data_IF_996878443648
#
_entry.id   IF_996878443648
#
_cell.length_a   1.000
_cell.length_b   1.000
_cell.length_c   1.000
_cell.angle_alpha   90.00
_cell.angle_beta   90.00
_cell.angle_gamma   90.00
#
_symmetry.space_group_name_H-M   'P 1'
#
loop_
_entity.id
_entity.type
_entity.pdbx_description
1 polymer ?
#
# COMPACT_ATOMS: atom_id res chain seq x y z
N UNK A 1 1.92 34.19 -20.13
CA UNK A 1 1.29 32.72 -20.96
C UNK A 1 -0.27 32.35 -19.65
N UNK A 2 -1.00 32.44 -20.65
CA UNK A 2 -2.69 32.25 -19.80
C UNK A 2 -2.74 30.66 -20.60
N UNK A 3 -3.80 29.85 -19.86
CA UNK A 3 -3.67 28.19 -20.21
C UNK A 3 -4.57 27.68 -19.16
N UNK A 4 -4.34 26.11 -19.20
CA UNK A 4 -5.16 25.48 -17.86
C UNK A 4 -4.09 24.33 -18.48
N UNK A 5 -3.60 23.64 -17.24
CA UNK A 5 -2.73 22.57 -17.46
C UNK A 5 -4.32 21.15 -17.70
N UNK A 6 -3.54 20.60 -18.59
CA UNK A 6 -4.58 19.62 -19.38
C UNK A 6 -5.35 18.03 -18.36
N UNK A 7 -4.57 18.05 -17.33
CA UNK A 7 -4.45 17.10 -16.57
C UNK A 7 -5.06 17.64 -15.60
N UNK A 8 -5.16 18.67 -15.32
CA UNK A 8 -5.33 18.98 -13.49
C UNK A 8 -6.61 20.36 -13.61
N UNK A 9 -6.67 20.14 -14.68
CA UNK A 9 -7.63 22.02 -15.15
C UNK A 9 -7.07 23.34 -14.52
N UNK A 10 -6.17 22.79 -14.03
CA UNK A 10 -5.59 24.07 -13.50
C UNK A 10 -5.24 25.19 -14.03
N UNK A 11 -6.02 26.51 -13.58
CA UNK A 11 -6.03 27.58 -14.43
C UNK A 11 -4.03 28.23 -14.05
N UNK A 12 -3.50 28.51 -15.32
CA UNK A 12 -1.70 28.56 -15.37
C UNK A 12 -1.56 29.83 -16.23
N UNK A 13 -2.15 31.18 -15.56
CA UNK A 13 -2.42 32.27 -15.88
C UNK A 13 -0.80 33.15 -14.81
N UNK A 14 0.59 32.57 -15.30
CA UNK A 14 1.83 32.81 -15.03
C UNK A 14 2.52 34.32 -15.62
N UNK A 15 2.46 35.45 -15.53
CA UNK A 15 3.44 35.97 -15.58
C UNK A 15 4.74 35.61 -15.78
N UNK A 16 5.80 35.68 -16.96
CA UNK A 16 7.07 35.24 -16.70
C UNK A 16 7.75 36.38 -17.34
N UNK A 17 8.81 36.62 -16.06
CA UNK A 17 9.80 37.07 -16.55
C UNK A 17 11.11 36.87 -17.16
N UNK A 18 11.77 37.21 -18.17
CA UNK A 18 13.40 36.53 -18.85
C UNK A 18 14.19 37.49 -18.76
N UNK A 19 15.23 37.15 -18.29
CA UNK A 19 16.49 37.59 -18.21
C UNK A 19 16.99 37.43 -19.15
N UNK A 20 17.82 38.21 -20.12
CA UNK A 20 18.91 38.10 -21.29
C UNK A 20 20.02 38.89 -20.59
N UNK A 21 21.11 38.36 -20.70
CA UNK A 21 22.41 38.53 -21.19
C UNK A 21 22.95 38.01 -22.39
N UNK A 22 23.51 39.36 -22.99
CA UNK A 22 23.99 39.14 -24.53
C UNK A 22 25.37 38.78 -24.42
N UNK A 23 25.83 38.10 -25.47
CA UNK A 23 27.65 37.87 -26.05
C UNK A 23 27.62 39.92 -25.90
N UNK A 24 29.34 39.97 -25.63
CA UNK A 24 30.08 41.06 -25.99
C UNK A 24 30.05 42.21 -27.16
N UNK A 25 29.32 41.09 -28.27
CA UNK A 25 29.10 41.83 -29.63
C UNK A 25 27.83 41.79 -29.72
N UNK A 26 26.85 41.36 -28.86
CA UNK A 26 25.11 41.37 -28.85
C UNK A 26 24.80 40.55 -29.71
N UNK A 27 25.19 40.19 -30.29
CA UNK A 27 25.08 38.73 -31.79
C UNK A 27 24.12 37.82 -31.13
N UNK A 28 24.54 37.42 -29.60
CA UNK A 28 23.80 36.25 -29.24
C UNK A 28 23.24 36.43 -27.94
N UNK A 29 22.14 35.62 -27.66
CA UNK A 29 21.94 35.29 -26.03
C UNK A 29 23.50 34.46 -25.04
N UNK A 30 24.46 34.85 -24.48
CA UNK A 30 25.09 34.51 -23.34
C UNK A 30 24.43 33.56 -22.41
N UNK A 31 23.52 33.78 -21.66
CA UNK A 31 22.48 33.82 -20.83
C UNK A 31 21.33 33.86 -20.65
N UNK A 32 20.16 33.47 -19.95
CA UNK A 32 18.70 33.26 -20.12
C UNK A 32 18.25 32.93 -18.90
N UNK A 33 17.65 33.66 -17.82
CA UNK A 33 17.26 33.50 -16.57
C UNK A 33 15.14 33.61 -16.43
N UNK A 34 14.97 32.93 -16.05
CA UNK A 34 13.17 32.92 -16.38
C UNK A 34 12.92 32.53 -15.24
N UNK A 35 12.32 33.38 -14.54
CA UNK A 35 11.36 34.16 -13.11
C UNK A 35 10.12 33.77 -13.37
N UNK A 36 9.22 32.54 -12.83
CA UNK A 36 7.77 31.99 -12.87
C UNK A 36 7.23 31.74 -11.06
N UNK A 37 6.08 32.37 -11.58
CA UNK A 37 5.35 31.79 -10.26
C UNK A 37 5.56 30.58 -9.83
N UNK A 38 6.12 29.92 -8.58
CA UNK A 38 6.33 29.06 -7.99
C UNK A 38 5.24 28.52 -7.49
N UNK A 39 3.98 29.82 -6.81
CA UNK A 39 2.91 29.30 -6.10
C UNK A 39 1.57 28.55 -7.15
N UNK A 40 1.83 29.12 -8.45
CA UNK A 40 1.15 28.44 -8.87
C UNK A 40 1.34 27.44 -10.12
N UNK A 41 2.97 26.93 -10.29
CA UNK A 41 3.49 26.06 -10.33
C UNK A 41 3.20 24.78 -8.92
N UNK A 42 2.90 24.94 -7.76
CA UNK A 42 2.82 24.47 -6.83
C UNK A 42 1.53 24.13 -6.22
N UNK A 43 0.27 24.54 -6.95
CA UNK A 43 -0.75 24.39 -7.25
C UNK A 43 -0.94 23.25 -8.17
N UNK A 44 -0.89 23.76 -9.39
CA UNK A 44 -0.70 22.90 -10.91
C UNK A 44 -0.28 21.43 -10.06
N UNK A 45 0.99 21.02 -9.28
CA UNK A 45 1.93 20.04 -8.89
C UNK A 45 0.71 19.63 -7.50
N UNK A 46 0.27 20.43 -7.15
CA UNK A 46 -0.28 19.33 -5.82
C UNK A 46 -1.71 19.18 -6.30
N UNK A 47 -2.57 20.06 -7.26
CA UNK A 47 -3.62 19.61 -7.96
C UNK A 47 -3.67 18.05 -9.02
N UNK A 48 -2.19 17.99 -8.97
CA UNK A 48 -1.71 16.44 -9.98
C UNK A 48 -1.77 15.46 -8.78
N UNK A 49 -1.30 15.98 -7.66
CA UNK A 49 -0.80 14.89 -6.61
C UNK A 49 -2.33 14.69 -5.87
N UNK A 50 -3.28 15.32 -5.58
CA UNK A 50 -4.29 15.00 -5.13
C UNK A 50 -5.14 13.83 -5.68
N UNK A 51 -4.70 12.64 -5.40
CA UNK A 51 -5.39 11.31 -5.03
C UNK A 51 -6.96 11.76 -5.17
N UNK A 52 -7.54 10.72 -6.07
CA UNK A 52 -9.40 10.87 -5.94
C UNK A 52 -9.15 9.99 -5.22
N UNK A 53 -10.53 10.14 -4.18
CA UNK A 53 -10.76 9.12 -3.34
C UNK A 53 -11.55 7.72 -4.12
N UNK A 54 -11.21 6.56 -4.02
CA UNK A 54 -11.44 5.15 -4.54
C UNK A 54 -12.56 4.65 -4.57
N UNK A 55 -13.19 4.04 -5.74
CA UNK A 55 -14.44 3.98 -5.94
C UNK A 55 -14.61 2.45 -4.75
N UNK A 56 -15.71 2.21 -3.90
CA UNK A 56 -15.77 1.46 -3.02
C UNK A 56 -16.81 0.07 -3.53
N UNK A 57 -16.84 -0.83 -3.55
CA UNK A 57 -17.04 -2.29 -4.29
C UNK A 57 -17.61 -3.29 -2.94
N UNK A 58 -18.83 -3.45 -2.59
CA UNK A 58 -19.21 -4.63 -2.34
C UNK A 58 -19.37 -5.55 -2.79
N UNK A 59 -19.34 -6.32 -3.97
CA UNK A 59 -18.83 -7.37 -4.67
C UNK A 59 -17.97 -7.55 -5.37
N UNK A 60 -16.40 -7.04 -5.20
CA UNK A 60 -15.59 -7.66 -6.28
C UNK A 60 -14.43 -8.43 -6.08
N UNK A 61 -14.30 -9.06 -7.31
CA UNK A 61 -13.75 -10.68 -7.21
C UNK A 61 -12.23 -10.73 -6.25
N UNK A 62 -11.94 -9.64 -6.11
CA UNK A 62 -10.56 -9.44 -5.28
C UNK A 62 -11.00 -9.74 -3.69
N UNK A 63 -12.38 -9.54 -2.55
CA UNK A 63 -12.65 -9.55 -1.67
C UNK A 63 -12.46 -11.65 -1.11
N UNK A 64 -12.89 -11.92 -2.75
CA UNK A 64 -13.40 -13.95 -2.78
C UNK A 64 -11.59 -14.17 -2.59
N UNK A 65 -11.09 -13.23 -3.22
CA UNK A 65 -9.44 -13.59 -3.24
C UNK A 65 -8.70 -14.02 -1.71
N UNK A 66 -8.51 -12.80 -1.05
CA UNK A 66 -8.50 -11.98 0.43
C UNK A 66 -9.02 -13.45 1.03
N UNK A 67 -9.94 -13.64 1.10
CA UNK A 67 -10.74 -15.13 1.97
C UNK A 67 -10.29 -16.18 1.56
N UNK A 68 -10.10 -16.89 0.36
CA UNK A 68 -9.21 -17.45 -0.12
C UNK A 68 -7.83 -17.72 0.45
N UNK A 69 -6.91 -16.65 0.67
CA UNK A 69 -5.79 -16.87 0.91
C UNK A 69 -5.38 -16.48 2.53
N UNK A 70 -6.46 -15.67 3.81
CA UNK A 70 -6.88 -16.19 4.60
C UNK A 70 -7.33 -17.46 5.16
N UNK A 71 -8.16 -17.89 5.04
CA UNK A 71 -8.72 -19.31 4.74
C UNK A 71 -7.46 -20.28 4.40
N UNK A 72 -6.32 -20.51 4.02
CA UNK A 72 -4.93 -20.81 3.46
C UNK A 72 -4.63 -20.63 4.72
N UNK A 73 -4.41 -19.78 5.80
CA UNK A 73 -3.78 -19.29 6.93
C UNK A 73 -4.03 -20.28 8.07
N UNK A 74 -5.16 -20.98 7.79
CA UNK A 74 -6.06 -22.34 8.86
C UNK A 74 -5.04 -23.52 9.02
N UNK A 75 -4.51 -23.47 7.95
CA UNK A 75 -3.53 -24.69 7.71
C UNK A 75 -1.98 -25.09 8.39
N UNK A 76 -1.78 -23.36 8.57
CA UNK A 76 -0.32 -22.94 9.48
C UNK A 76 0.85 -23.45 8.24
N UNK A 77 0.70 -23.83 6.74
CA UNK A 77 1.17 -24.38 6.18
C UNK A 77 1.32 -23.56 5.11
N UNK A 78 3.01 -22.80 4.90
CA UNK A 78 3.62 -21.95 4.16
C UNK A 78 3.16 -22.51 2.36
N UNK A 79 3.58 -23.65 1.84
CA UNK A 79 3.57 -23.99 0.73
C UNK A 79 1.79 -24.14 0.55
N UNK A 80 1.14 -23.22 1.29
CA UNK A 80 -0.45 -23.54 0.84
C UNK A 80 -1.03 -22.10 0.42
N UNK A 81 -0.04 -21.20 1.22
CA UNK A 81 -0.42 -19.86 1.68
C UNK A 81 0.44 -19.14 0.77
N UNK A 82 1.85 -19.09 0.26
CA UNK A 82 2.54 -18.43 -1.03
C UNK A 82 2.21 -18.80 -2.04
N UNK A 83 1.07 -19.43 -2.46
CA UNK A 83 0.78 -19.23 -4.16
C UNK A 83 -0.53 -18.32 -4.02
N UNK A 84 -0.75 -17.65 -3.56
CA UNK A 84 -2.01 -16.56 -3.29
C UNK A 84 -1.13 -15.03 -3.47
N UNK A 85 0.74 -14.88 -3.58
CA UNK A 85 1.11 -14.09 -3.59
C UNK A 85 2.10 -14.00 -4.69
N UNK A 86 2.34 -13.15 -5.25
CA UNK A 86 3.73 -12.98 -6.16
C UNK A 86 5.07 -13.28 -5.59
N UNK A 87 5.65 -13.87 -5.86
CA UNK A 87 6.99 -13.75 -5.56
C UNK A 87 7.98 -12.51 -5.23
N UNK A 88 7.70 -11.39 -5.79
CA UNK A 88 8.07 -9.96 -5.71
C UNK A 88 7.28 -9.56 -4.34
N UNK A 89 5.94 -9.72 -3.80
CA UNK A 89 5.25 -9.72 -2.82
C UNK A 89 5.99 -8.89 -1.37
N UNK A 90 5.70 -7.79 -1.29
CA UNK A 90 6.44 -6.89 -0.27
C UNK A 90 5.50 -6.86 1.02
N UNK A 91 5.58 -7.35 2.08
CA UNK A 91 5.08 -7.12 3.47
C UNK A 91 5.35 -6.03 4.38
N UNK A 92 4.66 -5.38 5.07
CA UNK A 92 4.69 -4.13 5.66
C UNK A 92 3.92 -4.50 7.63
N UNK A 93 4.99 -4.94 8.25
CA UNK A 93 4.56 -4.80 10.11
C UNK A 93 4.34 -3.48 9.91
N UNK A 94 3.23 -3.23 9.91
CA UNK A 94 2.80 -1.57 9.92
C UNK A 94 3.04 -0.79 11.86
N UNK A 95 2.71 -1.88 12.40
CA UNK A 95 2.97 -1.66 14.17
C UNK A 95 4.38 -1.90 15.00
N UNK A 96 5.34 -2.75 14.28
CA UNK A 96 6.44 -2.93 14.66
C UNK A 96 7.84 -2.71 13.86
N UNK A 97 7.52 -2.11 12.43
CA UNK A 97 8.50 -1.88 11.47
C UNK A 97 8.57 -0.34 11.76
N UNK A 98 9.64 0.05 11.72
CA UNK A 98 10.79 1.53 12.43
C UNK A 98 11.69 1.20 11.83
N UNK A 99 12.15 2.55 10.39
CA UNK A 99 11.20 2.73 9.91
C UNK A 99 10.01 2.72 9.36
N UNK A 100 9.13 2.53 8.97
CA UNK A 100 7.48 2.37 7.93
C UNK A 100 7.83 2.20 6.56
N UNK A 101 8.87 2.60 6.15
CA UNK A 101 9.07 2.07 4.59
C UNK A 101 10.24 0.44 4.40
N UNK A 102 10.51 0.30 6.00
CA UNK A 102 11.21 -1.42 5.65
C UNK A 102 9.88 -2.17 5.62
N UNK A 103 10.07 -3.32 4.46
CA UNK A 103 9.30 -4.33 4.14
C UNK A 103 10.05 -5.38 4.29
N UNK A 104 9.55 -6.62 4.33
CA UNK A 104 9.82 -7.83 4.24
C UNK A 104 9.85 -8.45 2.72
N UNK A 105 10.21 -9.35 2.69
CA UNK A 105 10.40 -10.08 1.16
C UNK A 105 9.41 -11.35 1.58
N UNK A 106 9.01 -11.65 0.30
CA UNK A 106 7.95 -13.22 1.01
C UNK A 106 9.01 -14.24 1.67
N UNK A 107 9.94 -14.17 1.38
CA UNK A 107 10.87 -15.95 2.04
C UNK A 107 11.09 -15.41 3.50
N UNK A 108 11.23 -13.57 4.07
CA UNK A 108 11.86 -13.16 5.23
C UNK A 108 10.06 -13.13 5.41
N UNK A 109 8.95 -12.63 5.24
CA UNK A 109 7.68 -13.14 5.81
C UNK A 109 7.23 -14.59 6.55
N UNK A 110 7.72 -15.56 5.68
CA UNK A 110 7.05 -16.82 5.40
C UNK A 110 8.30 -17.25 6.45
N UNK A 111 9.60 -17.00 6.50
CA UNK A 111 10.73 -17.97 7.78
C UNK A 111 9.94 -17.42 8.81
N UNK A 112 9.40 -16.19 9.12
CA UNK A 112 9.20 -15.39 10.52
C UNK A 112 7.67 -16.68 10.88
N UNK A 113 7.01 -16.65 9.88
CA UNK A 113 5.36 -17.16 10.19
C UNK A 113 5.67 -18.65 10.35
N UNK A 114 6.66 -19.17 9.89
CA UNK A 114 7.03 -20.54 10.09
C UNK A 114 7.40 -20.67 11.67
N UNK A 115 7.94 -19.79 12.28
CA UNK A 115 8.85 -19.46 13.68
C UNK A 115 7.36 -19.82 14.56
N UNK A 116 6.31 -18.81 13.66
CA UNK A 116 5.34 -18.81 14.78
C UNK A 116 4.74 -20.25 14.62
N UNK A 117 4.47 -21.09 13.58
CA UNK A 117 3.39 -22.41 13.11
C UNK A 117 4.34 -23.39 13.89
N UNK A 118 5.35 -23.39 14.44
CA UNK A 118 5.83 -24.47 15.49
C UNK A 118 5.64 -24.38 17.15
N UNK A 119 5.65 -23.21 17.47
CA UNK A 119 4.96 -22.96 18.54
C UNK A 119 3.30 -22.88 18.56
N UNK A 120 2.75 -22.21 18.18
CA UNK A 120 1.30 -21.27 17.64
C UNK A 120 0.23 -22.46 16.97
N UNK A 121 -0.75 -22.87 17.46
CA UNK A 121 -1.70 -23.56 16.61
C UNK A 121 -2.95 -22.50 16.39
N UNK A 122 -2.80 -21.93 15.11
CA UNK A 122 -4.49 -21.51 14.61
C UNK A 122 -5.75 -22.28 14.85
N UNK A 123 -6.55 -21.94 16.09
CA UNK A 123 -7.77 -22.52 16.08
C UNK A 123 -9.00 -22.69 15.20
N UNK A 124 -8.91 -21.15 14.92
CA UNK A 124 -9.61 -20.38 13.90
C UNK A 124 -9.69 -19.07 13.49
N UNK A 125 -10.05 -18.86 12.16
CA UNK A 125 -10.37 -17.55 11.90
C UNK A 125 -11.62 -17.20 11.52
N UNK A 126 -12.50 -16.00 11.72
CA UNK A 126 -13.47 -15.28 11.50
C UNK A 126 -13.15 -13.61 11.18
N UNK A 127 -14.10 -13.19 9.87
CA UNK A 127 -14.10 -12.31 9.32
C UNK A 127 -14.69 -11.59 10.45
N UNK A 128 -14.08 -10.19 10.88
CA UNK A 128 -14.71 -8.92 11.19
C UNK A 128 -15.10 -7.98 10.29
N UNK A 129 -16.41 -7.31 10.58
CA UNK A 129 -17.03 -6.84 10.03
C UNK A 129 -17.14 -7.45 8.58
N UNK A 130 -16.52 -7.15 7.65
CA UNK A 130 -16.98 -6.80 6.05
C UNK A 130 -15.83 -6.40 5.41
N UNK A 131 -15.01 -6.59 4.42
CA UNK A 131 -14.09 -6.53 3.46
C UNK A 131 -14.52 -5.62 2.54
N UNK A 132 -13.52 -4.62 2.52
CA UNK A 132 -14.11 -3.42 1.24
C UNK A 132 -12.96 -3.32 0.43
N UNK A 133 -13.05 -3.17 -1.21
CA UNK A 133 -12.33 -3.14 -2.21
C UNK A 133 -12.41 -1.58 -2.76
N UNK A 134 -11.38 -0.54 -2.29
CA UNK A 134 -10.90 0.59 -2.65
C UNK A 134 -10.55 0.28 -3.82
N UNK A 135 -11.33 0.76 -5.54
CA UNK A 135 -10.42 0.91 -6.88
C UNK A 135 -9.83 2.58 -7.14
N UNK A 136 -8.50 2.58 -7.27
CA UNK A 136 -8.34 3.76 -7.17
C UNK A 136 -7.49 4.31 -8.93
N UNK A 137 -8.33 5.01 -9.39
CA UNK A 137 -7.72 5.36 -10.74
C UNK A 137 -6.60 5.45 -11.36
N UNK A 138 -5.76 4.55 -11.61
CA UNK A 138 -4.40 4.89 -11.99
C UNK A 138 -3.10 4.30 -11.15
N UNK A 139 -4.16 3.39 -9.92
CA UNK A 139 -3.17 3.34 -8.81
C UNK A 139 -3.45 1.76 -8.28
N UNK A 140 -4.40 1.15 -8.83
CA UNK A 140 -4.98 -0.07 -8.72
C UNK A 140 -5.63 -0.15 -7.94
N UNK A 141 -6.23 -1.52 -7.09
CA UNK A 141 -7.13 -1.62 -5.97
C UNK A 141 -6.42 -2.52 -4.82
N UNK A 142 -7.14 -2.03 -4.02
CA UNK A 142 -6.56 -2.24 -2.31
C UNK A 142 -7.91 -2.97 -1.89
N UNK A 143 -7.56 -4.08 -0.96
CA UNK A 143 -8.78 -4.83 -0.60
C UNK A 143 -8.46 -4.60 0.95
N UNK A 144 -9.31 -3.72 1.74
CA UNK A 144 -9.09 -3.69 3.58
C UNK A 144 -10.04 -4.85 4.25
N UNK A 145 -9.14 -5.32 5.27
CA UNK A 145 -10.06 -6.21 5.86
C UNK A 145 -10.00 -6.53 7.62
N UNK A 146 -10.50 -6.77 8.11
CA UNK A 146 -10.27 -7.44 9.70
C UNK A 146 -10.66 -8.76 10.07
N UNK A 147 -10.19 -9.66 10.91
CA UNK A 147 -9.88 -11.00 11.13
C UNK A 147 -9.64 -10.96 12.67
N UNK A 148 -10.90 -11.41 12.86
CA UNK A 148 -10.74 -12.03 14.42
C UNK A 148 -9.68 -13.68 14.10
N UNK A 149 -8.78 -14.02 14.50
CA UNK A 149 -7.66 -15.05 14.91
C UNK A 149 -7.60 -15.68 16.28
N UNK A 150 -8.21 -16.81 16.68
CA UNK A 150 -7.76 -17.53 17.58
C UNK A 150 -6.71 -18.37 17.61
N UNK A 151 -5.48 -17.90 18.33
CA UNK A 151 -4.11 -18.96 18.74
C UNK A 151 -4.08 -19.61 20.03
N UNK A 152 -3.31 -20.94 19.94
CA UNK A 152 -3.24 -21.63 20.85
C UNK A 152 -1.74 -22.31 20.80
N UNK A 153 -1.23 -21.47 22.37
CA UNK A 153 0.35 -21.96 22.59
C UNK A 153 0.20 -23.74 22.27
N UNK A 154 0.95 -24.40 21.67
CA UNK A 154 1.17 -25.68 21.15
C UNK A 154 1.84 -26.18 22.91
N UNK A 155 2.79 -25.58 23.83
CA UNK A 155 3.11 -26.21 24.43
C UNK A 155 2.56 -25.92 25.90
N UNK A 156 2.43 -24.45 25.98
CA UNK A 156 1.55 -24.05 27.29
C UNK A 156 -0.11 -24.50 27.70
N UNK A 157 -0.89 -24.87 26.35
CA UNK A 157 -2.23 -24.85 26.05
C UNK A 157 -2.41 -23.51 25.96
N UNK A 158 -2.18 -22.63 26.81
CA UNK A 158 -2.65 -20.93 26.80
C UNK A 158 -3.09 -20.34 25.36
N UNK A 159 -4.80 -20.12 25.47
CA UNK A 159 -5.30 -19.47 23.86
C UNK A 159 -5.45 -17.80 24.27
N UNK A 160 -5.84 -17.53 22.93
CA UNK A 160 -5.89 -15.99 22.85
C UNK A 160 -6.63 -15.75 21.19
N UNK A 161 -7.46 -14.46 21.13
CA UNK A 161 -7.84 -14.07 20.20
C UNK A 161 -7.61 -12.95 19.73
N UNK A 162 -7.02 -13.15 18.76
CA UNK A 162 -6.11 -11.47 18.60
C UNK A 162 -7.22 -11.11 17.23
N UNK A 163 -7.02 -9.21 16.86
CA UNK A 163 -7.51 -8.98 15.64
C UNK A 163 -6.22 -8.14 15.02
N UNK A 164 -6.49 -8.62 13.51
CA UNK A 164 -5.51 -8.45 12.47
C UNK A 164 -6.54 -7.35 11.62
N UNK A 165 -5.62 -6.32 11.16
CA UNK A 165 -6.21 -5.81 9.95
C UNK A 165 -5.17 -5.87 8.73
N UNK A 166 -5.92 -5.87 7.67
CA UNK A 166 -4.80 -6.48 7.08
C UNK A 166 -5.62 -4.98 5.20
N UNK A 167 -4.25 -4.84 4.76
CA UNK A 167 -4.70 -4.16 3.22
C UNK A 167 -3.77 -4.70 2.45
N UNK A 168 -4.18 -5.98 1.45
CA UNK A 168 -4.28 -6.35 0.12
C UNK A 168 -3.96 -5.36 -0.88
N UNK A 169 -2.89 -5.21 -1.48
CA UNK A 169 -2.78 -4.22 -2.37
C UNK A 169 -2.53 -5.02 -4.26
N UNK A 170 -3.53 -5.02 -4.87
CA UNK A 170 -3.29 -5.48 -6.12
C UNK A 170 -3.00 -4.77 -7.38
N UNK A 171 -2.30 -5.57 -8.32
CA UNK A 171 -2.00 -5.11 -9.55
C UNK A 171 -3.24 -5.21 -10.90
N UNK A 172 -2.26 -4.91 -12.09
CA UNK A 172 -3.61 -4.90 -13.11
C UNK A 172 -3.93 -5.92 -13.47
N UNK A 173 -3.25 -7.05 -13.22
CA UNK A 173 -3.49 -8.44 -13.74
C UNK A 173 -4.32 -9.41 -12.58
N UNK A 174 -4.93 -8.24 -11.07
CA UNK A 174 -5.52 -9.07 -9.69
C UNK A 174 -4.65 -9.58 -8.59
N UNK A 175 -3.25 -9.53 -8.98
CA UNK A 175 -1.99 -10.36 -8.12
C UNK A 175 -1.31 -9.41 -6.61
N UNK A 176 -1.87 -9.94 -5.51
CA UNK A 176 -1.51 -9.22 -4.52
C UNK A 176 0.22 -9.07 -4.59
N UNK A 177 0.34 -7.81 -4.94
CA UNK A 177 1.97 -7.26 -4.74
C UNK A 177 2.99 -7.03 -3.45
N UNK A 178 1.37 -6.10 -2.37
CA UNK A 178 1.92 -5.70 -1.48
C UNK A 178 1.13 -6.28 -0.55
N UNK A 179 1.31 -6.35 1.01
CA UNK A 179 0.51 -7.08 1.99
C UNK A 179 0.93 -5.68 2.96
N UNK A 180 0.06 -5.14 4.04
CA UNK A 180 0.40 -4.18 4.82
C UNK A 180 -0.41 -4.76 6.39
N UNK A 181 -0.16 -5.22 6.94
CA UNK A 181 -1.02 -5.52 8.66
C UNK A 181 -0.50 -5.19 9.85
N UNK A 182 -1.32 -4.95 10.46
CA UNK A 182 -1.22 -4.37 11.58
C UNK A 182 -2.14 -5.43 12.84
N UNK A 183 -1.01 -5.49 13.58
CA UNK A 183 -1.39 -6.38 14.88
C UNK A 183 -0.51 -6.64 15.94
N UNK A 184 -0.77 -6.65 17.04
CA UNK A 184 -0.05 -6.40 18.52
C UNK A 184 0.43 -8.20 18.90
N UNK A 185 1.92 -8.31 18.72
CA UNK A 185 2.09 -9.66 18.44
C UNK A 185 2.36 -10.28 20.42
N UNK A 186 1.92 -9.02 21.11
CA UNK A 186 2.41 -9.02 22.52
C UNK A 186 0.88 -9.75 22.95
N UNK A 187 -0.49 -9.79 22.29
CA UNK A 187 -1.65 -10.42 22.43
C UNK A 187 -1.39 -12.18 22.20
N UNK A 188 -0.62 -12.53 21.42
CA UNK A 188 -0.11 -13.98 21.26
C UNK A 188 0.00 -14.87 22.37
N UNK A 189 -0.15 -15.91 22.80
CA UNK A 189 -0.21 -16.62 23.77
C UNK A 189 1.10 -16.93 24.07
N UNK A 190 1.20 -17.16 25.25
CA UNK A 190 2.83 -17.75 25.95
C UNK A 190 2.89 -18.79 26.42
#
# INVERSE_FOLDING_TARGET
>A
MTGYDKNTGVELNMPRHANFRMTSDGEKIAYMSIMDDQVLWRKAYDAYETKKNGVIYKDHPYVSKVRLLIQSYETMDPEKIKPHYLPSTRFYDVMNSVPFNKSKSLEEEFKDFSSYAEVLELTDIREYGFPDVLDYEGDGAVVISWWEMDFKNKKSGNASTIIQHLVHHFNEDGEIYREDYYFNPAQLPK
#
